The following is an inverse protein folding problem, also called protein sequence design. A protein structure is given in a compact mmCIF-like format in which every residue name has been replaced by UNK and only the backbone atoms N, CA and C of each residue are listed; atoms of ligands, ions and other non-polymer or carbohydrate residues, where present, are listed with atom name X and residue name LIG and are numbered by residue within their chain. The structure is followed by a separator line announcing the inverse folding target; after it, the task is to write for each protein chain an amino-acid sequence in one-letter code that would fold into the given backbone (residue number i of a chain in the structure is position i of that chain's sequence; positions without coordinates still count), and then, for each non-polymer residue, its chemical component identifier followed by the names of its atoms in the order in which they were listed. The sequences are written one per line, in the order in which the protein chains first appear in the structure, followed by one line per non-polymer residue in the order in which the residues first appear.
data_IF_342574414172
#
_entry.id   IF_342574414172
#
_cell.length_a   1.000
_cell.length_b   1.000
_cell.length_c   1.000
_cell.angle_alpha   90.00
_cell.angle_beta   90.00
_cell.angle_gamma   90.00
#
_symmetry.space_group_name_H-M   'P 1'
#
loop_
_entity.id
_entity.type
_entity.pdbx_description
1 polymer ?
#
# COMPACT_ATOMS: atom_id res chain seq x y z
N UNK A 1 -2.40 13.84 7.82
CA UNK A 1 -1.24 13.12 9.06
C UNK A 1 0.19 12.81 8.66
N UNK A 2 0.03 11.80 7.37
CA UNK A 2 1.68 11.17 7.62
C UNK A 2 2.48 11.62 6.76
N UNK A 3 0.96 11.81 5.21
CA UNK A 3 2.11 12.50 4.17
C UNK A 3 2.58 13.99 4.19
N UNK A 4 2.05 14.92 5.45
CA UNK A 4 2.07 16.05 5.60
C UNK A 4 3.24 16.34 6.90
N UNK A 5 3.77 15.34 7.37
CA UNK A 5 4.53 14.98 8.47
C UNK A 5 5.67 14.54 8.83
N UNK A 6 5.47 13.31 8.30
CA UNK A 6 6.67 12.35 7.66
C UNK A 6 7.45 12.13 6.53
N UNK A 7 8.87 12.44 6.22
CA UNK A 7 9.56 11.83 5.74
C UNK A 7 10.30 10.53 5.16
N UNK A 8 10.26 9.45 6.52
CA UNK A 8 10.42 8.85 6.20
C UNK A 8 9.67 7.97 7.27
N UNK A 9 9.82 6.46 7.25
CA UNK A 9 9.13 5.31 7.61
C UNK A 9 9.43 5.61 9.15
N UNK A 10 10.36 5.35 9.92
CA UNK A 10 10.63 6.05 11.32
C UNK A 10 10.37 7.07 11.52
N UNK A 11 10.10 8.26 11.32
CA UNK A 11 9.33 9.14 11.34
C UNK A 11 7.72 8.74 11.49
N UNK A 12 7.49 7.90 10.52
CA UNK A 12 5.62 7.79 10.54
C UNK A 12 5.17 6.78 11.18
N UNK A 13 6.11 5.83 12.14
CA UNK A 13 6.31 5.30 13.11
C UNK A 13 6.22 6.15 14.35
N UNK A 14 7.08 6.86 14.66
CA UNK A 14 7.40 7.44 15.69
C UNK A 14 5.93 8.89 15.68
N UNK A 15 5.26 9.15 15.31
CA UNK A 15 4.12 10.14 14.17
C UNK A 15 3.12 9.10 14.92
N UNK A 16 2.58 7.90 14.26
CA UNK A 16 1.55 6.76 14.86
C UNK A 16 1.48 6.30 16.05
N UNK A 17 3.00 6.05 16.65
CA UNK A 17 2.95 6.25 18.09
C UNK A 17 2.26 6.75 19.05
N UNK A 18 1.61 7.73 18.38
CA UNK A 18 1.20 9.02 19.46
C UNK A 18 -0.05 8.87 19.03
N UNK A 19 -0.53 8.05 18.35
CA UNK A 19 -1.77 8.07 18.48
C UNK A 19 -2.93 7.05 18.52
N UNK A 20 -3.96 7.09 19.42
CA UNK A 20 -5.00 5.73 19.58
C UNK A 20 -5.45 5.33 18.24
N UNK A 21 -5.62 4.32 17.15
CA UNK A 21 -6.09 4.33 15.80
C UNK A 21 -7.29 3.50 16.25
N UNK A 22 -8.57 3.97 15.80
CA UNK A 22 -9.69 2.84 15.89
C UNK A 22 -10.30 3.17 14.55
N UNK A 23 -10.62 1.90 14.19
CA UNK A 23 -11.35 1.77 12.80
C UNK A 23 -13.40 1.36 13.09
N UNK A 24 -13.84 2.78 12.93
CA UNK A 24 -15.27 2.94 12.94
C UNK A 24 -16.25 1.26 12.01
N UNK A 25 -15.33 0.86 11.20
CA UNK A 25 -15.69 0.26 10.31
C UNK A 25 -15.64 -1.54 11.16
N UNK A 26 -15.18 -1.64 12.41
CA UNK A 26 -14.92 -2.46 13.32
C UNK A 26 -13.49 -3.71 12.50
N UNK A 27 -13.56 -3.27 10.90
CA UNK A 27 -12.61 -4.26 10.04
C UNK A 27 -10.94 -3.65 10.29
N UNK A 28 -10.16 -4.73 9.78
CA UNK A 28 -8.52 -4.53 10.17
C UNK A 28 -8.42 -3.70 8.62
N UNK A 29 -7.40 -2.83 8.99
CA UNK A 29 -6.85 -2.05 8.15
C UNK A 29 -5.22 -1.81 8.67
N UNK A 30 -4.77 -1.89 7.85
CA UNK A 30 -2.83 -1.38 8.04
C UNK A 30 -2.27 -0.22 6.83
N UNK A 31 -1.04 0.47 7.28
CA UNK A 31 -0.57 1.28 6.63
C UNK A 31 0.37 0.68 6.61
N UNK A 32 0.66 0.55 4.60
CA UNK A 32 2.16 0.06 3.63
C UNK A 32 2.23 1.47 3.77
N UNK A 33 3.57 1.71 4.26
CA UNK A 33 4.57 3.30 4.38
C UNK A 33 5.87 2.63 3.51
N UNK A 34 6.01 3.40 2.76
CA UNK A 34 7.86 3.34 1.88
C UNK A 34 8.12 5.04 2.18
N UNK A 35 10.24 4.55 1.81
CA UNK A 35 10.27 6.20 1.74
C UNK A 35 11.41 5.63 0.93
N UNK A 36 12.16 6.73 0.55
CA UNK A 36 13.17 7.38 -0.80
C UNK A 36 14.42 5.95 -0.93
N UNK A 37 14.59 5.57 0.01
CA UNK A 37 15.87 4.73 0.81
C UNK A 37 15.56 3.55 0.23
N UNK A 38 13.98 2.99 0.14
CA UNK A 38 13.55 1.61 -0.57
C UNK A 38 12.55 1.00 0.84
N UNK A 39 13.05 1.84 2.21
CA UNK A 39 13.00 0.78 3.17
C UNK A 39 11.46 0.66 3.20
N UNK A 40 10.37 -0.87 3.51
CA UNK A 40 9.25 -0.18 3.60
C UNK A 40 8.78 -0.99 4.80
N UNK A 41 7.90 -0.15 5.66
CA UNK A 41 7.18 -1.00 7.01
C UNK A 41 5.42 -1.10 6.85
N UNK A 42 4.96 -1.83 7.29
CA UNK A 42 3.54 -2.47 7.30
C UNK A 42 3.24 -2.10 8.98
N UNK A 43 2.47 -1.16 9.46
CA UNK A 43 1.81 -0.97 10.52
C UNK A 43 0.67 -1.45 10.92
N UNK A 44 0.19 -2.36 11.64
CA UNK A 44 -1.24 -2.97 11.53
C UNK A 44 -1.63 -2.69 12.75
N UNK A 45 -3.09 -3.22 13.30
CA UNK A 45 -3.55 -3.07 14.83
C UNK A 45 -4.12 -3.79 15.42
N UNK A 46 -3.51 -4.78 16.14
CA UNK A 46 -4.44 -6.08 16.49
C UNK A 46 -4.33 -5.69 18.32
N UNK A 47 -5.67 -6.03 19.35
CA UNK A 47 -6.05 -6.06 20.57
C UNK A 47 -5.76 -4.46 20.79
N UNK A 48 -6.15 -3.82 19.81
CA UNK A 48 -5.69 -2.05 20.33
C UNK A 48 -4.52 -1.94 20.78
N UNK A 49 -3.30 -2.36 20.16
CA UNK A 49 -2.24 -2.44 20.20
C UNK A 49 -1.08 -1.55 18.50
N UNK A 50 -0.84 -1.47 18.24
CA UNK A 50 0.27 -0.62 16.95
C UNK A 50 1.21 -1.78 16.86
N UNK A 51 1.21 -2.31 16.17
CA UNK A 51 2.42 -3.49 16.06
C UNK A 51 3.10 -3.44 14.37
N UNK A 52 4.35 -3.24 14.31
CA UNK A 52 5.08 -3.28 13.08
C UNK A 52 4.90 -4.36 12.83
N UNK A 53 4.97 -4.69 11.74
CA UNK A 53 4.69 -6.33 10.99
C UNK A 53 5.99 -6.69 10.30
N UNK A 54 6.83 -7.81 9.91
CA UNK A 54 7.58 -8.79 9.47
C UNK A 54 6.90 -8.94 7.97
N UNK A 55 7.06 -8.50 7.53
CA UNK A 55 6.64 -8.48 5.93
C UNK A 55 6.26 -7.37 4.97
N UNK A 56 6.96 -7.25 4.12
CA UNK A 56 6.82 -6.22 2.72
C UNK A 56 5.42 -6.33 1.78
N UNK A 57 4.63 -7.30 1.84
CA UNK A 57 3.43 -6.79 1.25
C UNK A 57 1.91 -7.07 1.89
N UNK A 58 1.04 -6.76 1.62
CA UNK A 58 -0.08 -6.04 2.20
C UNK A 58 -1.76 -6.49 1.35
N UNK A 59 -2.36 -7.28 1.83
CA UNK A 59 -3.99 -7.24 0.79
C UNK A 59 -5.47 -7.10 2.03
N UNK A 60 -5.87 -7.74 2.66
CA UNK A 60 -7.30 -7.14 3.14
C UNK A 60 -7.39 -8.90 4.40
N UNK A 61 -6.72 -9.00 4.65
CA UNK A 61 -6.67 -9.63 6.00
C UNK A 61 -5.51 -9.12 7.31
N UNK A 62 -5.51 -9.14 8.40
CA UNK A 62 -5.07 -9.03 9.58
C UNK A 62 -3.60 -9.16 9.51
N UNK A 63 -2.74 -8.98 8.96
CA UNK A 63 -0.96 -9.38 9.48
C UNK A 63 -0.33 -9.11 11.17
N UNK A 64 -0.71 -8.34 11.53
CA UNK A 64 -0.85 -8.39 13.30
C UNK A 64 -1.13 -9.58 13.79
N UNK A 65 0.22 -10.63 15.36
CA UNK A 65 -0.62 -11.62 16.10
C UNK A 65 -1.74 -11.01 16.51
N UNK A 66 -2.90 -12.06 16.64
CA UNK A 66 -3.97 -11.63 18.01
C UNK A 66 -4.48 -12.60 16.98
N UNK A 67 -6.10 -12.14 17.71
CA UNK A 67 -7.02 -13.33 18.07
C UNK A 67 -7.74 -12.83 16.10
N UNK A 68 -7.65 -12.20 15.47
CA UNK A 68 -8.27 -12.20 14.06
C UNK A 68 -7.08 -12.66 12.98
N UNK A 69 -5.99 -12.76 13.48
CA UNK A 69 -4.60 -12.51 12.13
C UNK A 69 -5.03 -13.99 11.56
N UNK A 70 -4.76 -13.44 10.40
CA UNK A 70 -5.03 -14.32 9.02
C UNK A 70 -6.66 -13.97 8.43
N UNK A 71 -7.11 -13.86 9.41
CA UNK A 71 -8.91 -13.44 9.33
C UNK A 71 -8.96 -12.25 8.23
N UNK A 72 -9.33 -12.36 7.02
CA UNK A 72 -9.77 -11.48 5.84
C UNK A 72 -9.87 -11.67 4.73
N UNK A 73 -9.50 -11.23 3.45
CA UNK A 73 -9.56 -11.88 2.53
C UNK A 73 -8.61 -11.61 1.27
N UNK A 74 -8.21 -11.75 -0.31
CA UNK A 74 -7.18 -11.64 -0.70
C UNK A 74 -5.80 -12.12 -0.18
N UNK A 75 -6.11 -13.29 0.08
CA UNK A 75 -4.80 -14.44 0.09
C UNK A 75 -4.60 -14.96 -1.20
N UNK A 76 -5.06 -15.28 -1.67
CA UNK A 76 -4.78 -15.32 -3.16
C UNK A 76 -4.04 -14.76 -4.02
N UNK A 77 -4.36 -12.92 -3.85
CA UNK A 77 -3.78 -12.13 -4.37
C UNK A 77 -2.51 -12.11 -3.95
N UNK A 78 -2.15 -12.03 -2.06
CA UNK A 78 -1.05 -12.02 -1.34
C UNK A 78 -0.33 -12.90 -1.86
N UNK A 79 -0.24 -14.25 -2.37
CA UNK A 79 0.21 -15.54 -3.07
C UNK A 79 0.89 -14.97 -4.27
N UNK A 80 0.09 -14.33 -4.68
CA UNK A 80 0.14 -13.77 -6.17
C UNK A 80 1.01 -13.00 -5.90
N UNK A 81 1.01 -11.56 -5.27
CA UNK A 81 2.16 -10.91 -4.61
C UNK A 81 3.35 -11.79 -4.86
N UNK A 82 3.59 -12.09 -3.41
CA UNK A 82 5.05 -13.08 -3.06
C UNK A 82 5.55 -13.86 -4.49
N UNK A 83 4.80 -14.79 -5.13
CA UNK A 83 5.05 -15.35 -6.21
C UNK A 83 6.24 -14.49 -7.46
N UNK A 84 5.43 -13.54 -7.66
CA UNK A 84 6.06 -12.63 -8.14
C UNK A 84 7.17 -11.52 -8.44
N UNK A 85 6.76 -11.52 -6.46
CA UNK A 85 7.90 -11.09 -6.18
C UNK A 85 9.45 -11.66 -5.62
N UNK A 86 8.84 -12.99 -5.27
CA UNK A 86 10.25 -13.87 -5.80
C UNK A 86 10.81 -14.16 -6.81
N UNK A 87 10.27 -13.96 -8.14
CA UNK A 87 10.35 -14.49 -9.09
C UNK A 87 11.55 -13.12 -9.89
N UNK A 88 10.60 -11.98 -9.45
CA UNK A 88 11.63 -10.50 -9.61
C UNK A 88 12.90 -10.36 -8.69
N UNK A 89 13.16 -10.74 -7.67
CA UNK A 89 14.02 -10.67 -6.75
C UNK A 89 13.74 -9.51 -5.68
N UNK A 90 12.86 -9.26 -5.92
CA UNK A 90 11.57 -7.86 -5.16
C UNK A 90 11.88 -6.34 -6.05
N UNK A 91 12.74 -6.53 -7.07
CA UNK A 91 13.23 -5.50 -7.95
C UNK A 91 11.97 -5.59 -9.32
N UNK A 92 10.91 -4.42 -9.30
CA UNK A 92 10.40 -4.22 -10.25
C UNK A 92 10.52 -2.89 -11.13
N UNK A 93 9.97 -2.98 -12.21
CA UNK A 93 9.83 -1.66 -13.58
C UNK A 93 8.37 -1.32 -13.08
N UNK A 94 7.90 -0.03 -13.43
CA UNK A 94 6.91 0.70 -13.35
C UNK A 94 5.71 -0.29 -14.06
N UNK A 95 6.26 -1.12 -15.39
CA UNK A 95 5.65 -1.68 -16.23
C UNK A 95 5.03 -3.24 -15.55
N UNK A 96 6.23 -4.15 -14.97
CA UNK A 96 5.87 -4.90 -14.11
C UNK A 96 5.64 -4.80 -13.12
N UNK A 97 5.40 -3.47 -12.48
CA UNK A 97 4.47 -3.25 -11.50
C UNK A 97 3.30 -3.20 -11.75
N UNK A 98 2.75 -2.81 -12.77
CA UNK A 98 1.21 -2.37 -13.16
C UNK A 98 0.87 -3.98 -14.01
N UNK A 99 1.40 -4.75 -14.58
CA UNK A 99 1.27 -6.25 -14.69
C UNK A 99 0.76 -6.69 -13.58
N UNK A 100 1.59 -7.03 -12.35
CA UNK A 100 1.10 -6.99 -11.46
C UNK A 100 0.17 -6.93 -10.84
N UNK A 101 0.04 -5.45 -11.01
CA UNK A 101 -1.79 -4.97 -10.23
C UNK A 101 -2.89 -5.51 -11.17
N UNK A 102 -2.45 -5.77 -12.36
CA UNK A 102 -3.58 -6.19 -13.45
C UNK A 102 -4.24 -7.82 -13.22
N UNK A 103 -2.75 -8.42 -12.56
CA UNK A 103 -2.68 -9.83 -12.61
C UNK A 103 -3.78 -10.04 -11.32
N UNK A 104 -3.93 -9.09 -10.16
CA UNK A 104 -4.25 -9.08 -8.76
C UNK A 104 -5.35 -8.51 -8.77
N UNK A 105 -5.77 -7.77 -10.23
CA UNK A 105 -7.14 -7.28 -10.12
C UNK A 105 -8.35 -8.02 -9.63
N UNK A 106 -9.48 -6.93 -9.10
CA UNK A 106 -10.70 -8.15 -8.65
C UNK A 106 -12.27 -7.54 -9.89
N UNK A 107 -12.14 -8.17 -10.62
CA UNK A 107 -13.36 -8.18 -11.80
C UNK A 107 -14.60 -8.14 -10.55
N UNK A 108 -15.20 -7.23 -10.84
CA UNK A 108 -16.91 -7.36 -10.52
C UNK A 108 -17.38 -8.36 -10.10
N UNK A 109 -17.72 -8.56 -8.52
CA UNK A 109 -17.74 -9.85 -8.12
C UNK A 109 -19.30 -10.00 -7.53
N UNK A 110 -20.44 -9.11 -7.74
CA UNK A 110 -21.22 -8.43 -7.54
C UNK A 110 -21.27 -7.55 -6.48
N UNK A 111 -20.41 -7.48 -5.14
CA UNK A 111 -20.21 -6.40 -4.28
C UNK A 111 -19.11 -4.74 -4.48
N UNK A 112 -18.36 -5.62 -5.18
CA UNK A 112 -16.80 -4.73 -5.42
C UNK A 112 -16.17 -4.99 -6.78
N UNK A 113 -15.39 -3.98 -7.51
CA UNK A 113 -14.39 -4.35 -8.28
C UNK A 113 -12.77 -3.51 -7.98
N UNK A 114 -12.49 -3.60 -8.39
CA UNK A 114 -10.71 -2.56 -8.67
C UNK A 114 -11.02 -1.42 -9.34
N UNK A 115 -11.07 -0.25 -8.69
CA UNK A 115 -11.92 0.55 -9.69
C UNK A 115 -10.70 1.94 -10.31
N UNK A 116 -9.29 1.35 -9.51
CA UNK A 116 -7.83 2.27 -9.76
C UNK A 116 -6.88 1.02 -9.30
N UNK A 117 -5.58 1.51 -10.38
CA UNK A 117 -4.44 1.05 -9.73
C UNK A 117 -3.26 2.00 -9.73
N UNK A 118 -2.41 2.18 -9.05
CA UNK A 118 -1.14 3.26 -8.74
C UNK A 118 -0.14 3.00 -8.45
N UNK A 119 1.00 3.13 -9.32
CA UNK A 119 2.21 2.74 -8.80
C UNK A 119 3.16 4.03 -8.38
N UNK A 120 3.73 4.54 -7.52
CA UNK A 120 4.08 5.68 -6.85
C UNK A 120 6.11 5.28 -7.05
N UNK A 121 6.33 6.06 -8.05
CA UNK A 121 7.92 5.62 -8.22
C UNK A 121 8.47 7.06 -7.30
N UNK A 122 9.64 6.10 -6.28
CA UNK A 122 10.14 6.90 -5.02
C UNK A 122 11.42 7.59 -5.79
N UNK A 123 11.69 7.87 -6.80
CA UNK A 123 13.19 8.19 -6.98
C UNK A 123 12.56 9.56 -7.84
N UNK A 124 11.53 9.90 -8.65
CA UNK A 124 11.45 11.21 -8.90
C UNK A 124 9.88 11.86 -8.40
N UNK A 125 9.21 11.04 -7.78
CA UNK A 125 7.92 11.23 -6.85
C UNK A 125 6.69 11.34 -8.34
N UNK A 126 7.23 10.82 -9.48
CA UNK A 126 5.69 10.53 -10.27
C UNK A 126 5.08 9.24 -9.54
N UNK A 127 3.78 9.55 -10.54
CA UNK A 127 2.96 8.83 -10.34
C UNK A 127 2.15 8.46 -11.72
N UNK A 128 1.99 6.37 -11.79
CA UNK A 128 1.67 5.77 -12.86
C UNK A 128 -0.15 5.69 -11.89
N UNK A 129 -1.00 5.65 -13.28
CA UNK A 129 -2.61 5.82 -12.86
C UNK A 129 -2.97 5.12 -13.46
N UNK A 130 -3.75 3.72 -13.60
CA UNK A 130 -4.85 3.11 -14.53
C UNK A 130 -6.29 3.22 -13.86
N UNK A 131 -7.16 3.16 -14.48
CA UNK A 131 -8.79 3.87 -14.17
C UNK A 131 -9.29 2.82 -14.58
N UNK A 132 -10.80 2.27 -13.98
CA UNK A 132 -11.40 1.16 -14.75
C UNK A 132 -10.36 -0.30 -15.10
N UNK A 133 -9.78 -0.98 -14.47
CA UNK A 133 -8.86 -1.66 -14.78
C UNK A 133 -8.70 -1.59 -16.61
N UNK A 134 -8.76 -0.62 -16.97
CA UNK A 134 -7.63 -0.87 -18.31
C UNK A 134 -6.37 -0.18 -18.09
N UNK A 135 -5.63 -1.64 -18.07
CA UNK A 135 -4.14 -1.26 -17.96
C UNK A 135 -3.34 -1.13 -19.26
N UNK A 136 -4.13 -1.02 -20.99
CA UNK A 136 -3.65 -0.53 -21.60
C UNK A 136 -3.47 0.99 -21.71
N UNK A 137 -4.15 1.80 -20.85
CA UNK A 137 -4.48 3.37 -20.74
C UNK A 137 -3.61 3.76 -19.53
N UNK A 138 -2.52 3.66 -18.98
CA UNK A 138 -2.01 4.39 -17.96
C UNK A 138 -1.54 5.71 -18.03
N UNK A 139 -2.27 6.49 -17.20
CA UNK A 139 -1.81 7.94 -16.86
C UNK A 139 -0.80 8.22 -16.13
N UNK A 140 -0.02 9.51 -16.69
CA UNK A 140 1.47 9.48 -15.69
C UNK A 140 1.40 11.09 -15.31
N UNK A 141 1.90 11.35 -14.10
CA UNK A 141 1.95 12.72 -13.50
C UNK A 141 3.31 12.70 -12.82
N UNK A 142 3.91 13.70 -13.06
CA UNK A 142 5.28 13.77 -12.62
C UNK A 142 4.43 14.68 -11.35
N UNK A 143 6.01 15.07 -10.46
CA UNK A 143 5.84 15.51 -9.26
C UNK A 143 5.86 16.97 -9.74
N UNK A 144 4.45 17.34 -9.03
CA UNK A 144 4.65 18.84 -9.43
C UNK A 144 4.98 19.80 -8.06
N UNK A 145 5.68 20.62 -8.33
CA UNK A 145 6.31 21.32 -6.96
C UNK A 145 4.97 22.36 -6.74
N UNK A 146 4.52 21.93 -5.29
CA UNK A 146 3.47 22.65 -4.63
C UNK A 146 3.83 24.10 -4.37
N UNK A 147 2.39 24.64 -5.51
CA UNK A 147 2.49 26.47 -5.13
C UNK A 147 2.50 26.58 -3.89
N UNK A 148 3.77 27.16 -3.10
CA UNK A 148 3.38 27.40 -1.76
C UNK A 148 3.00 28.85 -2.08
N UNK A 149 0.95 28.76 -2.05
CA UNK A 149 0.67 30.30 -1.68
C UNK A 149 1.55 31.10 -0.35
N UNK A 150 2.35 31.44 -0.89
CA UNK A 150 2.97 32.45 0.70
C UNK A 150 1.45 33.38 1.10
N UNK A 151 2.05 33.21 2.14
CA UNK A 151 1.50 34.51 3.16
C UNK A 151 2.50 34.40 4.17
#
# INVERSE_FOLDING_TARGET
MLLDKAATTKEAIALLEKYDMHSSSGVAYHFFITDVSGEIVIVDWANQQMNVVDTKMATNFQLSQGKDYQVGIGHDRYDSLKATLQEKNGVMSEEDAMNLLEKVKIEWNGTWATEWSVVYNLDDFSVAISNDMNYEKVHHFPKTEAKTNGQ
#
